data_IF_560326560959
#
_entry.id   IF_560326560959
#
_cell.length_a   1.000
_cell.length_b   1.000
_cell.length_c   1.000
_cell.angle_alpha   90.00
_cell.angle_beta   90.00
_cell.angle_gamma   90.00
#
_symmetry.space_group_name_H-M   'P 1'
#
loop_
_entity.id
_entity.type
_entity.pdbx_description
1 polymer ?
#
# COMPACT_ATOMS: atom_id res chain seq x y z
N UNK A 1 -16.58 0.02 4.24
CA UNK A 1 -15.96 0.39 3.03
C UNK A 1 -16.58 0.13 1.79
N UNK A 2 -17.14 -0.77 1.64
CA UNK A 2 -17.87 -1.72 0.43
C UNK A 2 -18.90 -0.41 0.05
N UNK A 3 -19.81 -0.04 0.90
CA UNK A 3 -21.03 0.81 0.73
C UNK A 3 -20.74 2.33 0.50
N UNK A 4 -19.82 2.93 0.64
CA UNK A 4 -19.09 4.01 0.49
C UNK A 4 -18.57 4.22 -1.48
N UNK A 5 -18.24 3.01 -1.95
CA UNK A 5 -17.47 3.19 -2.99
C UNK A 5 -18.27 2.52 -4.51
N UNK A 6 -19.31 1.77 -3.99
CA UNK A 6 -20.35 1.21 -4.76
C UNK A 6 -21.38 2.35 -5.63
N UNK A 7 -21.55 2.01 -6.55
CA UNK A 7 -22.53 2.51 -7.77
C UNK A 7 -22.18 3.40 -8.98
N UNK A 8 -21.02 3.31 -8.76
CA UNK A 8 -20.34 4.12 -10.36
C UNK A 8 -20.34 5.66 -10.14
N UNK A 9 -20.34 5.45 -8.58
CA UNK A 9 -20.41 7.04 -8.24
C UNK A 9 -18.34 7.09 -8.24
N UNK A 10 -17.96 8.45 -8.56
CA UNK A 10 -16.70 8.81 -8.36
C UNK A 10 -16.38 9.32 -7.15
N UNK A 11 -15.47 8.61 -6.43
CA UNK A 11 -15.10 9.41 -5.30
C UNK A 11 -13.63 9.26 -5.01
N UNK A 12 -13.10 10.21 -5.25
CA UNK A 12 -11.47 10.32 -5.14
C UNK A 12 -10.88 10.21 -3.49
N UNK A 13 -10.02 9.56 -3.58
CA UNK A 13 -9.36 9.03 -2.45
C UNK A 13 -9.31 7.18 -2.60
N UNK A 14 -10.77 7.07 -2.86
CA UNK A 14 -11.06 5.32 -2.96
C UNK A 14 -11.29 5.00 -4.20
N UNK A 15 -10.67 3.77 -4.21
CA UNK A 15 -10.49 2.91 -5.21
C UNK A 15 -11.13 1.26 -4.79
N UNK A 16 -12.28 0.82 -5.84
CA UNK A 16 -11.93 -0.28 -5.79
C UNK A 16 -11.39 -1.24 -7.02
N UNK A 17 -10.25 -2.25 -6.65
CA UNK A 17 -9.07 -2.88 -7.02
C UNK A 17 -9.32 -4.27 -6.99
N UNK A 18 -9.08 -5.16 -8.38
CA UNK A 18 -8.72 -6.74 -7.86
C UNK A 18 -7.51 -7.03 -7.09
N UNK A 19 -7.36 -7.72 -6.41
CA UNK A 19 -5.89 -8.24 -5.61
C UNK A 19 -4.73 -8.15 -6.76
N UNK A 20 -4.50 -8.99 -7.69
CA UNK A 20 -3.50 -9.11 -8.73
C UNK A 20 -3.29 -7.60 -8.98
N UNK A 21 -4.39 -6.65 -8.93
CA UNK A 21 -3.51 -5.50 -9.56
C UNK A 21 -2.67 -4.69 -8.90
N UNK A 22 -2.47 -4.56 -7.85
CA UNK A 22 -1.58 -4.34 -6.37
C UNK A 22 -0.21 -4.47 -7.36
N UNK A 23 0.13 -5.63 -7.52
CA UNK A 23 1.56 -5.83 -8.26
C UNK A 23 1.70 -5.63 -9.52
N UNK A 24 0.58 -5.19 -10.20
CA UNK A 24 0.50 -4.28 -11.75
C UNK A 24 1.78 -3.01 -11.32
N UNK A 25 2.45 -3.00 -12.53
CA UNK A 25 3.08 -1.80 -12.93
C UNK A 25 2.10 -0.33 -13.48
N UNK A 26 0.84 -0.17 -13.30
CA UNK A 26 -0.24 0.48 -13.92
C UNK A 26 -0.88 0.92 -12.06
N UNK A 27 -0.63 -0.20 -11.36
CA UNK A 27 -1.30 0.44 -9.90
C UNK A 27 -0.94 1.75 -9.15
N UNK A 28 -1.41 2.79 -9.39
CA UNK A 28 -1.23 4.18 -8.77
C UNK A 28 0.16 4.45 -9.92
N UNK A 29 0.43 4.05 -10.37
CA UNK A 29 1.60 4.94 -11.49
C UNK A 29 1.56 6.46 -11.12
N UNK A 30 0.87 7.08 -11.47
CA UNK A 30 1.07 8.70 -11.55
C UNK A 30 1.12 8.91 -10.09
N UNK A 31 0.94 8.41 -9.36
CA UNK A 31 0.86 8.59 -7.43
C UNK A 31 1.75 7.76 -6.75
N UNK A 32 2.90 7.09 -7.48
CA UNK A 32 3.79 6.47 -7.28
C UNK A 32 3.86 5.15 -7.02
N UNK A 33 2.74 4.36 -7.41
CA UNK A 33 2.45 3.09 -7.13
C UNK A 33 2.68 2.10 -5.77
N UNK A 34 3.25 0.72 -5.90
CA UNK A 34 3.07 0.22 -4.66
C UNK A 34 4.61 0.87 -3.88
N UNK A 35 4.90 1.95 -3.90
CA UNK A 35 5.66 2.83 -2.44
C UNK A 35 4.56 3.48 -1.83
N UNK A 36 3.48 3.79 -2.22
CA UNK A 36 2.42 4.30 -1.57
C UNK A 36 1.60 3.51 -0.55
N UNK A 37 1.53 2.45 -0.60
CA UNK A 37 1.07 1.37 0.33
C UNK A 37 1.09 0.97 1.31
N UNK A 38 1.08 2.00 2.72
CA UNK A 38 1.48 1.58 4.07
C UNK A 38 0.62 0.63 5.22
N UNK A 39 -0.02 0.47 4.68
CA UNK A 39 -0.81 -0.62 5.39
C UNK A 39 -1.66 -1.61 4.65
N UNK A 40 -1.83 -3.29 4.52
CA UNK A 40 -2.35 -4.13 4.31
C UNK A 40 -2.31 -4.89 5.25
N UNK A 41 -3.74 -5.76 5.09
CA UNK A 41 -3.35 -7.34 5.77
C UNK A 41 -2.70 -8.21 6.08
N UNK A 42 -2.22 -9.04 7.21
CA UNK A 42 -1.44 -9.92 6.98
C UNK A 42 -1.65 -10.75 5.91
N UNK A 43 -2.86 -11.67 5.72
CA UNK A 43 -3.56 -12.55 4.75
C UNK A 43 -3.26 -12.04 2.94
N UNK A 44 -3.15 -10.79 3.19
CA UNK A 44 -3.37 -9.93 1.32
C UNK A 44 -1.76 -9.53 1.02
N UNK A 45 -0.60 -10.10 2.53
CA UNK A 45 0.88 -9.58 2.37
C UNK A 45 1.10 -11.07 1.90
N UNK A 46 0.65 -11.90 2.83
CA UNK A 46 0.95 -13.39 2.48
C UNK A 46 0.58 -14.27 1.15
N UNK A 47 -0.80 -13.91 0.54
CA UNK A 47 -0.70 -14.05 -0.92
C UNK A 47 -0.41 -13.47 -1.46
N UNK A 48 0.45 -12.67 -1.51
CA UNK A 48 1.19 -11.66 -2.25
C UNK A 48 2.62 -11.53 -2.60
N UNK A 49 3.49 -12.52 -1.43
CA UNK A 49 3.85 -12.18 -0.75
C UNK A 49 5.38 -11.90 -2.16
N UNK A 50 5.59 -13.20 -2.86
CA UNK A 50 6.33 -13.74 -4.31
C UNK A 50 6.32 -12.86 -5.12
N UNK A 51 4.95 -11.92 -5.83
CA UNK A 51 4.88 -11.07 -7.03
C UNK A 51 5.28 -9.68 -6.43
N UNK A 52 5.11 -9.70 -5.07
CA UNK A 52 4.93 -8.03 -4.33
C UNK A 52 6.52 -8.06 -4.36
N UNK A 53 6.95 -8.89 -3.79
CA UNK A 53 8.64 -8.32 -3.51
C UNK A 53 9.54 -8.67 -4.94
N UNK A 54 8.88 -9.35 -6.00
CA UNK A 54 9.78 -8.91 -6.80
C UNK A 54 9.21 -7.97 -7.39
N UNK A 55 8.49 -6.83 -7.59
CA UNK A 55 7.74 -5.96 -8.05
C UNK A 55 8.32 -5.02 -6.80
N UNK A 56 8.63 -4.84 -5.86
CA UNK A 56 9.77 -3.83 -5.08
C UNK A 56 10.75 -3.92 -5.46
N UNK A 57 11.24 -5.15 -5.73
CA UNK A 57 12.45 -5.07 -5.87
C UNK A 57 12.69 -4.19 -7.39
N UNK A 58 11.41 -4.55 -8.79
CA UNK A 58 11.84 -3.60 -9.77
C UNK A 58 11.99 -2.15 -9.66
N UNK A 59 11.16 -1.93 -8.55
CA UNK A 59 10.58 -0.50 -7.76
C UNK A 59 11.90 -0.06 -7.00
N UNK A 60 12.90 -0.74 -6.94
CA UNK A 60 14.32 -0.34 -5.89
C UNK A 60 14.48 -0.51 -4.50
N UNK A 61 13.04 -1.55 -4.07
CA UNK A 61 13.31 -1.29 -2.73
C UNK A 61 12.70 -2.65 -2.06
N UNK A 62 13.24 -3.67 -2.54
CA UNK A 62 13.16 -5.19 -2.17
C UNK A 62 12.48 -5.34 -1.06
N UNK A 63 12.93 -4.54 0.08
CA UNK A 63 12.37 -4.94 1.15
C UNK A 63 10.91 -3.93 1.86
N UNK A 64 10.18 -3.34 0.98
CA UNK A 64 9.12 -2.89 0.62
C UNK A 64 8.17 -3.50 1.62
N UNK A 65 8.04 -5.06 1.21
CA UNK A 65 6.82 -5.72 1.97
C UNK A 65 6.85 -5.61 3.78
N UNK A 66 8.18 -5.32 4.47
CA UNK A 66 8.22 -5.46 5.59
C UNK A 66 8.18 -3.90 5.93
N UNK A 67 8.35 -2.82 5.46
CA UNK A 67 8.32 -1.78 5.88
C UNK A 67 6.35 -1.52 5.92
N UNK A 68 5.32 -2.11 5.57
CA UNK A 68 4.25 -2.03 5.03
C UNK A 68 3.53 -2.61 6.92
N UNK A 69 3.25 -1.66 7.33
CA UNK A 69 2.35 -2.31 8.68
C UNK A 69 0.99 -3.21 8.38
N UNK A 70 0.64 -4.11 9.17
CA UNK A 70 -0.22 -4.75 8.80
C UNK A 70 -1.80 -4.66 10.53
N UNK A 71 -2.42 -5.47 10.68
CA UNK A 71 -2.97 -5.26 11.82
C UNK A 71 -2.87 -6.06 12.77
N UNK A 72 -1.37 -6.78 12.90
CA UNK A 72 -0.80 -7.33 14.40
C UNK A 72 0.84 -5.87 14.81
N UNK A 73 0.58 -5.16 13.91
CA UNK A 73 1.94 -4.17 14.11
C UNK A 73 1.03 -2.52 14.61
N UNK A 74 -0.22 -2.20 13.44
CA UNK A 74 -1.05 -1.16 13.68
C UNK A 74 -2.14 -1.26 13.84
N UNK A 75 -3.11 -0.70 14.51
CA UNK A 75 -4.62 -1.21 14.92
C UNK A 75 -5.04 0.57 14.83
N UNK A 76 -4.48 1.53 14.11
CA UNK A 76 -4.76 2.76 14.77
C UNK A 76 -3.94 3.76 13.61
N UNK A 77 -3.69 5.10 13.56
CA UNK A 77 -3.04 5.42 12.40
C UNK A 77 -1.98 6.38 13.67
N UNK A 78 -2.01 6.27 14.70
CA UNK A 78 -0.86 7.13 15.32
C UNK A 78 0.69 6.27 15.73
N UNK A 79 -0.04 4.51 15.81
CA UNK A 79 1.17 3.44 16.07
C UNK A 79 1.33 3.33 14.11
N UNK A 80 0.78 3.08 13.24
CA UNK A 80 0.82 3.40 11.95
C UNK A 80 1.94 4.19 11.89
N UNK A 81 1.87 5.34 12.27
CA UNK A 81 2.66 6.31 11.67
C UNK A 81 3.79 6.45 12.42
N UNK A 82 4.08 5.94 13.73
CA UNK A 82 5.40 5.91 14.68
C UNK A 82 5.87 4.67 13.70
N UNK A 83 5.30 3.05 13.33
CA UNK A 83 6.30 2.17 13.10
C UNK A 83 6.67 2.76 11.04
N UNK A 84 5.97 3.54 10.25
CA UNK A 84 6.22 3.86 9.16
C UNK A 84 7.45 5.09 9.41
N UNK A 85 7.44 6.23 10.39
CA UNK A 85 9.08 6.55 10.55
C UNK A 85 9.83 5.93 11.05
N UNK A 86 9.47 4.49 11.89
CA UNK A 86 10.40 4.18 12.85
C UNK A 86 11.46 2.95 11.60
N UNK A 87 10.51 2.52 10.44
CA UNK A 87 10.81 1.56 9.12
C UNK A 87 11.77 2.67 8.16
N UNK A 88 11.22 4.15 8.01
CA UNK A 88 12.12 4.83 7.25
C UNK A 88 11.06 4.47 5.98
N UNK A 89 10.08 4.32 6.09
CA UNK A 89 8.30 4.17 5.37
C UNK A 89 8.65 5.06 3.64
N UNK A 90 9.22 4.38 2.83
CA UNK A 90 9.54 5.59 1.20
C UNK A 90 8.23 6.78 0.91
N UNK A 91 6.95 5.94 1.59
CA UNK A 91 6.09 7.05 1.43
C UNK A 91 6.18 8.26 1.95
N UNK A 92 6.55 8.51 3.28
CA UNK A 92 6.99 9.80 3.72
C UNK A 92 7.83 10.62 3.48
N UNK A 93 8.31 10.27 2.52
CA UNK A 93 9.72 11.15 1.89
C UNK A 93 9.14 11.60 0.48
N UNK A 94 8.15 11.02 -0.35
CA UNK A 94 7.29 11.45 -1.50
C UNK A 94 6.53 12.61 -1.03
N UNK A 95 6.11 13.18 -2.30
CA UNK A 95 5.28 13.99 -2.72
C UNK A 95 4.23 14.13 -2.02
N UNK A 96 3.76 15.24 -1.22
CA UNK A 96 2.34 14.62 -1.06
C UNK A 96 1.38 14.13 -1.78
N UNK A 97 0.02 13.49 -1.27
CA UNK A 97 -0.70 13.13 -2.26
C UNK A 97 -2.23 14.70 -1.73
N UNK A 98 -2.54 15.07 -2.64
CA UNK A 98 -3.42 16.42 -2.96
C UNK A 98 -4.90 15.76 -3.33
#
# INVERSE_FOLDING_TARGET
MAGSVGGGTQNPGFMGIGRNFIVSKKFLHGDGGIKRIVWMTKNLKESLKEEFSQRAAEEGIPDLLDKIADETVAEDSEKLLEFLTSVGHPALEMEPML
#
